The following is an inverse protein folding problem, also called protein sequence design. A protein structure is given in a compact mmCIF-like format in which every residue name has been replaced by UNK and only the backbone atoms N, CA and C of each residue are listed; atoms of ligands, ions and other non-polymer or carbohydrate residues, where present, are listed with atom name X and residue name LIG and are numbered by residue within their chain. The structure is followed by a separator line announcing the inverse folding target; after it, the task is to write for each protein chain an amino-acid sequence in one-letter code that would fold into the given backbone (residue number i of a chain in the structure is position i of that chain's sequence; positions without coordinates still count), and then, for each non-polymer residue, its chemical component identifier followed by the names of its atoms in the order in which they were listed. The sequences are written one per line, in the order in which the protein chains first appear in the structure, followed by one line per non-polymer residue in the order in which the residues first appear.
data_IF_098957324910
#
_entry.id   IF_098957324910
#
_cell.length_a   1.000
_cell.length_b   1.000
_cell.length_c   1.000
_cell.angle_alpha   90.00
_cell.angle_beta   90.00
_cell.angle_gamma   90.00
#
_symmetry.space_group_name_H-M   'P 1'
#
loop_
_entity.id
_entity.type
_entity.pdbx_description
1 polymer ?
#
# COMPACT_ATOMS: atom_id res chain seq x y z
N UNK A 1 40.84 30.01 0.41
CA UNK A 1 40.25 29.23 -0.24
C UNK A 1 40.72 29.54 -1.94
N UNK A 2 41.48 28.99 -2.39
CA UNK A 2 42.33 28.58 -3.38
C UNK A 2 41.06 29.01 -4.29
N UNK A 3 41.53 30.25 -5.44
CA UNK A 3 40.73 30.73 -6.44
C UNK A 3 40.43 29.93 -7.56
N UNK A 4 41.37 28.64 -7.64
CA UNK A 4 41.07 27.46 -8.83
C UNK A 4 40.06 26.58 -8.20
N UNK A 5 39.56 26.56 -7.06
CA UNK A 5 38.44 25.60 -6.65
C UNK A 5 37.24 26.33 -6.66
N UNK A 6 37.00 27.62 -7.64
CA UNK A 6 35.83 28.07 -7.72
C UNK A 6 35.22 27.78 -9.76
N UNK A 7 36.55 27.68 -10.65
CA UNK A 7 36.05 26.81 -11.82
C UNK A 7 35.67 25.90 -11.70
N UNK A 8 35.88 24.63 -10.32
CA UNK A 8 35.20 23.45 -10.49
C UNK A 8 33.92 22.80 -9.78
N UNK A 9 33.52 23.95 -9.50
CA UNK A 9 32.33 23.94 -8.25
C UNK A 9 30.79 24.05 -9.83
N UNK A 10 30.72 22.80 -9.73
CA UNK A 10 29.42 22.71 -10.94
C UNK A 10 28.05 22.91 -10.16
N UNK A 11 26.99 23.97 -10.99
CA UNK A 11 25.95 24.53 -9.95
C UNK A 11 24.97 22.96 -10.75
N UNK A 12 24.13 22.70 -9.87
CA UNK A 12 23.44 22.03 -9.98
C UNK A 12 22.08 21.97 -10.84
N UNK A 13 21.97 23.61 -11.06
CA UNK A 13 20.93 24.10 -11.90
C UNK A 13 21.48 23.71 -13.57
N UNK A 14 22.65 23.33 -14.01
CA UNK A 14 23.18 23.18 -14.74
C UNK A 14 23.26 21.81 -15.40
N UNK A 15 22.97 21.31 -14.45
CA UNK A 15 23.12 19.76 -14.77
C UNK A 15 22.08 18.82 -14.93
N UNK A 16 22.24 17.98 -15.82
CA UNK A 16 21.06 16.90 -16.13
C UNK A 16 20.44 16.23 -14.98
N UNK A 17 19.53 16.01 -14.73
CA UNK A 17 19.26 15.02 -13.87
C UNK A 17 19.40 13.60 -13.61
N UNK A 18 20.23 12.99 -14.18
CA UNK A 18 21.49 11.91 -14.69
C UNK A 18 22.80 12.51 -13.63
N UNK A 19 23.44 13.26 -13.76
CA UNK A 19 24.65 13.60 -13.33
C UNK A 19 24.51 14.61 -12.04
N UNK A 20 23.24 14.98 -11.48
CA UNK A 20 22.82 15.48 -10.08
C UNK A 20 22.48 14.25 -9.20
N UNK A 21 21.86 13.41 -10.33
CA UNK A 21 21.83 11.86 -8.91
C UNK A 21 23.17 11.09 -9.31
N UNK A 22 24.16 11.01 -10.27
CA UNK A 22 25.30 10.33 -10.19
C UNK A 22 26.13 11.22 -8.72
N UNK A 23 25.86 12.14 -8.89
CA UNK A 23 27.17 13.38 -7.83
C UNK A 23 26.73 13.12 -6.65
N UNK A 24 25.56 12.43 -5.68
CA UNK A 24 24.62 11.69 -4.72
C UNK A 24 25.63 10.18 -4.55
N UNK A 25 24.95 9.56 -5.72
CA UNK A 25 25.12 8.31 -5.93
C UNK A 25 26.40 7.61 -5.82
N UNK A 26 27.20 8.32 -6.31
CA UNK A 26 29.23 7.95 -6.18
C UNK A 26 29.36 7.50 -4.60
N UNK A 27 28.25 7.76 -3.79
CA UNK A 27 28.82 7.86 -2.09
C UNK A 27 27.26 6.79 -1.72
N UNK A 28 26.10 7.30 -1.99
CA UNK A 28 24.74 6.53 -1.73
C UNK A 28 24.08 5.95 -2.62
N UNK A 29 25.30 4.72 -2.71
CA UNK A 29 24.66 3.48 -3.45
C UNK A 29 24.54 2.20 -3.04
N UNK A 30 24.25 2.07 -2.16
CA UNK A 30 24.17 1.20 -1.32
C UNK A 30 22.65 1.06 -0.49
N UNK A 31 22.75 -0.39 -0.02
CA UNK A 31 21.56 -0.37 1.03
C UNK A 31 19.96 0.23 0.17
N UNK A 32 18.96 0.91 0.84
CA UNK A 32 17.63 1.61 0.55
C UNK A 32 18.08 2.54 -0.68
N UNK A 33 19.09 2.60 -1.16
CA UNK A 33 19.67 3.76 -2.20
C UNK A 33 19.68 2.57 -3.60
N UNK A 34 20.23 1.52 -3.55
CA UNK A 34 21.08 0.76 -4.18
C UNK A 34 19.53 0.42 -5.77
N UNK A 35 18.15 1.15 -5.54
CA UNK A 35 17.28 0.42 -6.40
C UNK A 35 17.03 1.69 -7.15
N UNK A 36 17.58 2.99 -6.86
CA UNK A 36 17.17 4.14 -7.46
C UNK A 36 17.11 4.25 -8.70
N UNK A 37 18.20 3.76 -9.56
CA UNK A 37 18.22 3.79 -11.21
C UNK A 37 17.08 2.85 -11.70
N UNK A 38 16.69 1.99 -11.27
CA UNK A 38 15.33 1.21 -12.19
C UNK A 38 14.22 1.76 -11.39
N UNK A 39 14.10 2.70 -10.27
CA UNK A 39 13.05 3.58 -9.86
C UNK A 39 12.00 4.02 -10.40
N UNK A 40 11.13 3.78 -10.42
CA UNK A 40 10.26 4.85 -10.83
C UNK A 40 10.21 6.47 -10.61
N UNK A 41 10.92 7.06 -10.11
CA UNK A 41 11.29 8.28 -9.56
C UNK A 41 12.25 8.52 -10.51
N UNK A 42 13.41 7.89 -10.38
CA UNK A 42 14.43 7.93 -12.02
C UNK A 42 14.27 7.90 -13.07
N UNK A 43 12.99 7.43 -13.30
CA UNK A 43 12.45 7.27 -14.25
C UNK A 43 11.41 8.54 -15.20
N UNK A 44 11.05 9.09 -13.59
CA UNK A 44 10.85 10.24 -14.26
C UNK A 44 11.39 11.92 -14.20
N UNK A 45 12.94 11.31 -13.91
CA UNK A 45 13.76 12.71 -14.07
C UNK A 45 13.75 13.28 -12.65
N UNK A 46 13.20 12.76 -11.78
CA UNK A 46 13.47 13.12 -9.99
C UNK A 46 14.80 12.77 -9.83
N UNK A 47 15.16 14.35 -9.05
CA UNK A 47 16.40 13.96 -8.66
C UNK A 47 16.61 13.98 -7.07
N UNK A 48 17.80 13.65 -6.51
CA UNK A 48 17.84 13.59 -4.94
C UNK A 48 17.38 14.44 -4.43
N UNK A 49 18.23 16.15 -4.71
CA UNK A 49 17.51 17.09 -4.26
C UNK A 49 16.09 17.87 -5.00
N UNK A 50 15.43 16.89 -5.22
CA UNK A 50 13.65 17.57 -5.20
C UNK A 50 13.08 16.79 -4.14
N UNK A 51 13.63 15.60 -3.27
CA UNK A 51 13.40 15.66 -1.89
C UNK A 51 13.90 16.18 -0.59
N UNK A 52 15.73 16.14 -1.24
CA UNK A 52 16.43 16.21 0.36
C UNK A 52 17.47 18.09 -0.40
N UNK A 53 17.76 18.43 0.89
CA UNK A 53 18.21 19.65 0.70
C UNK A 53 19.67 19.14 1.93
N UNK A 54 20.92 19.13 1.47
CA UNK A 54 22.28 18.80 2.02
C UNK A 54 22.17 20.61 3.09
N UNK A 55 22.21 21.43 2.39
CA UNK A 55 23.09 22.99 3.21
C UNK A 55 21.54 23.65 3.62
N UNK A 56 20.11 23.27 3.59
CA UNK A 56 19.25 23.83 4.23
C UNK A 56 17.71 22.96 4.08
N UNK A 57 18.40 22.08 4.97
CA UNK A 57 17.03 21.31 4.90
C UNK A 57 15.90 21.82 6.10
N UNK A 58 14.54 21.72 5.59
CA UNK A 58 13.65 22.31 6.27
C UNK A 58 13.01 20.74 7.77
N UNK A 59 13.62 19.61 7.68
CA UNK A 59 14.25 18.59 8.34
C UNK A 59 15.30 18.09 8.52
N UNK A 60 15.81 18.07 9.64
CA UNK A 60 17.04 17.56 9.94
C UNK A 60 17.23 15.82 9.57
N UNK A 61 15.39 15.39 9.94
CA UNK A 61 15.47 13.78 9.58
C UNK A 61 15.50 13.51 8.38
N UNK A 62 16.17 13.11 7.71
CA UNK A 62 16.48 12.83 5.81
C UNK A 62 16.82 13.91 5.05
N UNK A 63 17.06 15.00 5.96
CA UNK A 63 17.82 16.16 5.73
C UNK A 63 16.93 16.92 4.47
N UNK A 64 15.20 16.79 4.90
CA UNK A 64 14.35 16.88 3.68
C UNK A 64 14.05 18.52 3.69
N UNK A 65 13.76 18.49 2.13
CA UNK A 65 13.09 20.11 1.30
C UNK A 65 12.12 20.71 2.37
N UNK A 66 11.22 19.59 3.04
CA UNK A 66 9.83 20.17 3.35
C UNK A 66 10.03 19.83 4.99
N UNK A 67 9.33 19.98 5.87
CA UNK A 67 9.27 19.82 7.00
C UNK A 67 8.70 18.67 7.78
N UNK A 68 8.21 18.20 6.95
CA UNK A 68 7.86 16.57 7.29
C UNK A 68 7.69 15.51 5.95
N UNK A 69 7.75 13.86 5.69
CA UNK A 69 8.19 13.51 4.88
C UNK A 69 6.65 13.75 3.57
N UNK A 70 5.68 13.43 5.05
CA UNK A 70 4.32 13.44 3.81
C UNK A 70 3.82 14.75 3.35
N UNK A 71 4.73 15.92 3.85
CA UNK A 71 4.59 17.47 3.02
C UNK A 71 5.44 17.07 1.45
N UNK A 72 6.54 16.24 1.51
CA UNK A 72 7.55 15.93 0.15
C UNK A 72 6.57 14.93 -0.79
N UNK A 73 6.09 13.92 0.20
CA UNK A 73 5.47 13.04 -0.74
C UNK A 73 3.91 13.68 -1.47
N UNK A 74 3.01 14.36 -0.47
CA UNK A 74 1.77 15.16 -1.44
C UNK A 74 1.89 15.93 -2.45
N UNK A 75 3.39 16.76 -2.54
CA UNK A 75 3.54 17.55 -3.78
C UNK A 75 3.25 16.89 -4.99
N UNK A 76 3.31 15.43 -5.07
CA UNK A 76 3.05 14.34 -6.38
C UNK A 76 2.01 13.60 -5.57
N UNK A 77 1.88 12.83 -5.05
CA UNK A 77 0.96 11.86 -4.73
C UNK A 77 -0.28 12.24 -3.97
N UNK A 78 -0.94 13.33 -4.43
CA UNK A 78 -2.15 13.94 -3.73
C UNK A 78 -3.09 13.10 -3.30
N UNK A 79 -3.09 12.07 -4.03
CA UNK A 79 -4.99 10.84 -4.15
C UNK A 79 -4.41 10.37 -2.96
N UNK A 80 -3.22 10.08 -2.83
CA UNK A 80 -2.72 8.74 -1.90
C UNK A 80 -3.24 9.23 -0.11
N UNK A 81 -2.40 10.96 0.01
CA UNK A 81 -2.52 11.08 1.35
C UNK A 81 -3.94 11.67 1.25
N UNK A 82 -4.79 11.74 0.35
CA UNK A 82 -6.18 12.38 0.67
C UNK A 82 -7.11 10.61 1.02
N UNK A 83 -6.71 9.79 0.78
CA UNK A 83 -6.95 8.49 1.00
C UNK A 83 -6.75 8.17 2.68
N UNK A 84 -5.21 8.81 3.11
CA UNK A 84 -5.08 8.27 4.54
C UNK A 84 -5.66 9.56 5.56
N UNK A 85 -6.52 10.37 4.99
CA UNK A 85 -7.06 11.09 5.68
C UNK A 85 -8.81 10.93 5.86
N UNK A 86 -9.51 9.45 5.03
CA UNK A 86 -10.81 9.28 5.10
C UNK A 86 -11.14 8.58 6.71
N UNK A 87 -12.14 8.59 6.60
CA UNK A 87 -12.73 8.14 8.22
C UNK A 87 -12.12 6.92 8.37
N UNK A 88 -12.04 5.94 7.08
CA UNK A 88 -11.66 4.47 7.66
C UNK A 88 -10.15 4.49 6.40
N UNK A 89 -9.37 4.92 7.44
CA UNK A 89 -7.55 4.73 6.64
C UNK A 89 -7.30 3.93 7.79
N UNK A 90 -5.92 4.15 7.51
CA UNK A 90 -4.63 3.05 7.96
C UNK A 90 -4.16 4.00 9.74
N UNK A 91 -4.76 3.75 10.39
CA UNK A 91 -4.56 4.13 11.52
C UNK A 91 -3.13 5.15 11.90
N UNK A 92 -2.54 4.18 12.30
CA UNK A 92 -1.09 4.31 12.50
C UNK A 92 0.05 5.61 11.87
N UNK A 93 -0.45 5.46 10.17
CA UNK A 93 -0.63 6.56 9.58
C UNK A 93 -1.33 8.20 10.08
N UNK A 94 -2.58 7.65 9.95
CA UNK A 94 -3.54 8.94 10.13
C UNK A 94 -2.75 9.65 11.30
N UNK A 95 -2.44 8.46 12.48
CA UNK A 95 -2.04 9.24 14.01
C UNK A 95 -0.64 9.64 13.92
N UNK A 96 -0.08 9.92 12.72
CA UNK A 96 1.55 10.34 12.40
C UNK A 96 2.32 8.88 13.30
N UNK A 97 2.29 7.95 13.68
CA UNK A 97 3.48 6.79 14.17
C UNK A 97 3.95 6.29 13.43
N UNK A 98 3.45 6.08 12.12
CA UNK A 98 3.89 5.52 10.31
C UNK A 98 3.81 6.46 10.17
N UNK A 99 5.11 6.56 8.54
CA UNK A 99 5.00 7.39 7.70
C UNK A 99 5.17 6.51 6.18
N UNK A 100 5.18 7.61 4.93
CA UNK A 100 4.52 6.65 3.97
C UNK A 100 6.33 5.75 3.75
N UNK A 101 7.30 6.10 4.00
CA UNK A 101 8.51 5.21 4.04
C UNK A 101 8.55 4.36 5.43
N UNK A 102 7.46 4.32 5.98
CA UNK A 102 7.30 3.16 6.74
C UNK A 102 7.06 2.04 5.76
N UNK A 103 6.60 2.02 4.98
CA UNK A 103 5.88 0.62 4.10
C UNK A 103 6.63 0.94 2.40
N UNK A 104 6.90 2.32 2.69
CA UNK A 104 8.32 2.31 0.92
C UNK A 104 8.93 2.72 0.48
N UNK A 105 9.76 2.51 -0.04
CA UNK A 105 11.15 2.73 -0.26
C UNK A 105 11.29 4.13 -1.32
N UNK A 106 11.41 4.78 -0.96
CA UNK A 106 11.05 6.07 -2.27
C UNK A 106 12.21 5.71 -2.99
N UNK A 107 13.38 5.56 -2.60
CA UNK A 107 14.65 5.21 -3.48
C UNK A 107 14.45 3.88 -4.41
N UNK A 108 13.29 3.36 -4.87
CA UNK A 108 13.09 2.09 -5.41
C UNK A 108 13.37 0.60 -4.60
N UNK A 109 12.93 -0.19 -5.54
CA UNK A 109 12.97 -1.51 -4.59
C UNK A 109 13.50 -2.34 -5.88
N UNK A 110 14.63 -3.12 -5.98
CA UNK A 110 14.72 -4.60 -6.90
C UNK A 110 13.94 -5.63 -7.23
N UNK A 111 13.06 -5.66 -6.07
CA UNK A 111 12.39 -7.16 -6.02
C UNK A 111 10.68 -6.66 -6.20
N UNK A 112 10.36 -5.58 -6.44
CA UNK A 112 8.75 -5.62 -5.70
C UNK A 112 8.14 -4.06 -6.91
N UNK A 113 7.28 -3.94 -7.10
CA UNK A 113 6.17 -3.33 -7.80
C UNK A 113 5.97 -2.03 -7.52
N UNK A 114 5.55 -2.28 -6.52
CA UNK A 114 5.13 -0.93 -5.82
C UNK A 114 6.29 -0.22 -4.76
N UNK A 115 7.43 -0.51 -4.92
CA UNK A 115 8.07 -0.02 -4.19
C UNK A 115 8.36 -0.10 -2.04
N UNK A 116 7.72 -1.44 -1.92
CA UNK A 116 7.23 -1.86 -0.87
C UNK A 116 8.58 -2.04 -0.14
N UNK A 117 9.02 -2.20 1.05
CA UNK A 117 10.06 -2.39 1.82
C UNK A 117 9.90 -3.88 2.38
N UNK A 118 9.81 -5.02 1.22
CA UNK A 118 9.44 -6.34 1.11
C UNK A 118 10.78 -6.75 0.31
N UNK A 119 11.29 -7.85 0.41
CA UNK A 119 11.58 -8.53 -1.03
C UNK A 119 10.80 -9.72 -1.18
N UNK A 120 9.22 -9.86 -0.58
CA UNK A 120 8.48 -10.75 -0.88
C UNK A 120 7.15 -10.06 -1.35
N UNK A 121 6.10 -10.64 -0.97
CA UNK A 121 4.63 -10.15 -1.55
C UNK A 121 3.76 -9.53 -0.49
N UNK A 122 3.17 -8.90 -1.13
CA UNK A 122 2.28 -7.65 -0.50
C UNK A 122 1.72 -8.33 0.70
N UNK A 123 1.31 -9.73 0.93
CA UNK A 123 0.89 -10.23 1.81
C UNK A 123 1.50 -10.43 3.03
N UNK A 124 2.79 -10.94 2.63
CA UNK A 124 4.04 -10.82 3.62
C UNK A 124 4.58 -9.93 4.15
N UNK A 125 4.40 -8.93 3.37
CA UNK A 125 4.54 -7.40 4.15
C UNK A 125 3.29 -6.91 5.15
N UNK A 126 2.32 -7.42 4.74
CA UNK A 126 1.19 -6.40 5.58
C UNK A 126 1.36 -7.49 6.91
N UNK A 127 1.63 -9.03 6.87
CA UNK A 127 1.50 -10.13 7.88
C UNK A 127 2.50 -9.98 8.77
N UNK A 128 3.73 -9.13 8.48
CA UNK A 128 4.83 -8.64 9.18
C UNK A 128 4.58 -7.71 10.72
N UNK A 129 3.23 -7.36 10.52
CA UNK A 129 2.68 -6.53 12.01
C UNK A 129 1.51 -7.23 12.07
N UNK A 130 0.60 -7.63 10.99
CA UNK A 130 -0.65 -8.31 11.47
C UNK A 130 -0.31 -9.79 11.21
N UNK A 131 0.12 -10.16 12.04
CA UNK A 131 0.84 -11.88 12.82
C UNK A 131 -0.39 -12.76 12.63
N UNK A 132 -1.52 -12.42 12.94
CA UNK A 132 -2.67 -13.51 13.15
C UNK A 132 -3.73 -13.32 11.82
N UNK A 133 -3.58 -12.89 10.73
CA UNK A 133 -3.67 -12.88 9.44
C UNK A 133 -2.32 -14.23 8.68
N UNK A 134 -1.41 -14.39 9.11
CA UNK A 134 -0.47 -14.60 8.77
C UNK A 134 -0.72 -16.72 8.30
N UNK A 135 -1.41 -17.00 9.34
CA UNK A 135 -1.63 -18.67 9.68
C UNK A 135 -0.68 -19.78 10.10
N UNK A 136 -0.54 -20.76 9.74
CA UNK A 136 -1.12 -21.21 8.44
C UNK A 136 -2.53 -21.74 8.85
N UNK A 137 -3.63 -21.84 8.12
CA UNK A 137 -4.87 -21.89 8.26
C UNK A 137 -5.11 -23.22 7.20
N UNK A 138 -5.41 -24.15 8.21
CA UNK A 138 -6.35 -25.70 7.45
C UNK A 138 -7.06 -25.38 6.08
N UNK A 139 -7.87 -24.30 6.31
CA UNK A 139 -9.00 -23.80 5.29
C UNK A 139 -8.63 -22.54 4.64
N UNK A 140 -7.59 -22.11 3.59
CA UNK A 140 -7.36 -21.13 3.09
C UNK A 140 -7.91 -20.15 2.23
N UNK A 141 -8.18 -19.11 2.25
CA UNK A 141 -9.18 -18.73 0.97
C UNK A 141 -8.13 -18.24 0.27
N UNK A 142 -7.83 -18.44 -0.89
CA UNK A 142 -6.86 -18.02 -2.00
C UNK A 142 -6.79 -16.63 -2.10
N UNK A 143 -7.72 -15.89 -2.15
CA UNK A 143 -7.22 -14.23 -2.45
C UNK A 143 -6.62 -13.88 -1.13
N UNK A 144 -6.65 -14.04 -0.11
CA UNK A 144 -6.10 -13.57 0.64
C UNK A 144 -4.46 -14.20 1.29
N UNK A 145 -4.30 -15.84 0.57
CA UNK A 145 -2.83 -15.77 0.49
C UNK A 145 -2.20 -14.88 -0.39
N UNK A 146 -2.84 -15.49 -1.70
CA UNK A 146 -2.35 -14.36 -2.95
C UNK A 146 -1.83 -12.84 -2.47
N UNK A 147 -2.69 -11.71 -1.87
CA UNK A 147 -2.93 -10.66 -1.91
C UNK A 147 -3.33 -9.43 -1.49
N UNK A 148 -3.24 -9.17 0.01
CA UNK A 148 -4.14 -8.60 0.93
C UNK A 148 -5.09 -7.14 0.18
N UNK A 149 -4.05 -6.78 -0.66
CA UNK A 149 -4.34 -5.37 -1.41
C UNK A 149 -5.70 -5.48 -2.51
N UNK A 150 -6.11 -7.12 -2.66
CA UNK A 150 -7.25 -7.72 -3.55
C UNK A 150 -8.57 -7.03 -2.84
N UNK A 151 -8.38 -7.11 -1.38
CA UNK A 151 -9.79 -6.99 -1.11
C UNK A 151 -9.48 -5.40 -0.05
N UNK A 152 -8.41 -4.90 0.02
CA UNK A 152 -8.20 -3.61 1.16
C UNK A 152 -7.02 -2.57 0.33
N UNK A 153 -7.33 -1.55 0.86
CA UNK A 153 -6.57 -0.14 0.17
C UNK A 153 -5.98 0.29 1.72
N UNK A 154 -4.75 -0.40 1.84
CA UNK A 154 -3.94 0.75 3.01
C UNK A 154 -3.86 1.91 3.25
N UNK A 155 -3.84 2.81 1.97
CA UNK A 155 -4.23 4.35 2.21
C UNK A 155 -5.15 4.30 2.68
N UNK A 156 -6.54 3.50 2.90
CA UNK A 156 -7.82 4.31 3.18
C UNK A 156 -8.75 4.23 2.49
N UNK A 157 -9.99 3.67 2.80
CA UNK A 157 -11.32 3.46 1.65
C UNK A 157 -12.57 4.50 2.66
N UNK A 158 -13.44 4.44 1.74
CA UNK A 158 -14.77 5.39 2.24
C UNK A 158 -15.59 4.06 2.67
N UNK A 159 -15.10 2.10 2.60
CA UNK A 159 -15.66 1.86 3.44
C UNK A 159 -15.07 0.85 4.44
N UNK A 160 -16.19 0.34 5.12
CA UNK A 160 -15.29 -0.43 6.87
C UNK A 160 -13.90 -1.00 6.11
N UNK A 161 -13.39 -1.34 7.08
CA UNK A 161 -12.35 -1.98 7.36
C UNK A 161 -11.30 -1.49 6.00
N UNK A 162 -11.69 -0.73 5.87
CA UNK A 162 -10.74 -0.59 4.36
C UNK A 162 -11.13 -1.35 3.06
N UNK A 163 -12.00 -1.35 2.66
CA UNK A 163 -12.31 -2.70 1.35
C UNK A 163 -12.49 -1.30 0.44
N UNK A 164 -12.06 -1.95 -0.61
CA UNK A 164 -11.74 -1.31 -1.81
C UNK A 164 -13.20 -1.23 -2.53
N UNK A 165 -14.14 -2.07 -2.14
CA UNK A 165 -15.52 -2.08 -2.60
C UNK A 165 -16.41 -2.46 -1.25
N UNK A 166 -17.85 -2.15 -1.05
CA UNK A 166 -18.37 -2.33 0.33
C UNK A 166 -18.70 -3.86 -0.46
N UNK A 167 -18.79 -4.16 1.30
CA UNK A 167 -20.18 -5.88 0.98
C UNK A 167 -21.42 -5.23 0.94
N UNK A 168 -21.91 -6.81 0.43
CA UNK A 168 -21.79 -7.67 -0.41
C UNK A 168 -20.68 -8.04 -1.85
N UNK A 169 -20.98 -6.48 -2.56
CA UNK A 169 -20.78 -6.80 -3.70
C UNK A 169 -18.78 -7.14 -3.76
N UNK A 170 -18.48 -7.17 -2.85
CA UNK A 170 -16.79 -7.15 -2.90
C UNK A 170 -16.51 -8.57 -3.27
N UNK A 171 -17.61 -9.45 -2.32
CA UNK A 171 -17.30 -10.66 -2.40
C UNK A 171 -18.07 -11.46 -3.73
N UNK A 172 -19.18 -10.59 -4.29
CA UNK A 172 -19.80 -10.90 -5.40
C UNK A 172 -18.64 -10.66 -6.48
N UNK A 173 -17.88 -10.13 -6.60
CA UNK A 173 -16.75 -9.78 -7.85
C UNK A 173 -16.24 -11.30 -8.31
N UNK A 174 -16.31 -12.44 -7.18
CA UNK A 174 -15.74 -13.85 -7.59
C UNK A 174 -16.87 -14.42 -7.13
N UNK A 175 -17.24 -14.26 -6.25
CA UNK A 175 -18.29 -15.60 -5.87
C UNK A 175 -19.86 -14.90 -6.83
N UNK A 176 -19.76 -14.95 -8.05
CA UNK A 176 -21.35 -15.00 -8.72
C UNK A 176 -22.50 -16.36 -8.44
N UNK A 177 -22.01 -17.35 -8.75
CA UNK A 177 -22.23 -18.43 -8.27
C UNK A 177 -22.02 -19.63 -6.83
N UNK A 178 -23.38 -19.93 -6.24
CA UNK A 178 -23.18 -20.79 -4.81
C UNK A 178 -24.14 -21.34 -4.61
N UNK A 179 -24.71 -22.28 -3.70
CA UNK A 179 -25.62 -22.99 -2.84
C UNK A 179 -26.72 -22.32 -2.76
N UNK A 180 -26.54 -21.09 -2.82
CA UNK A 180 -27.20 -20.01 -2.36
C UNK A 180 -27.13 -18.41 -3.45
N UNK A 181 -28.13 -17.55 -3.92
CA UNK A 181 -27.95 -16.78 -5.05
C UNK A 181 -27.11 -16.04 -3.93
N UNK A 182 -25.62 -15.43 -4.92
CA UNK A 182 -24.95 -13.86 -4.40
C UNK A 182 -25.75 -12.73 -5.31
N UNK A 183 -26.36 -12.99 -5.92
CA UNK A 183 -26.99 -11.95 -6.73
C UNK A 183 -28.51 -11.56 -6.35
N UNK A 184 -28.81 -10.46 -7.08
CA UNK A 184 -30.48 -9.77 -6.58
C UNK A 184 -31.35 -11.00 -6.59
N UNK A 185 -31.80 -11.03 -5.91
CA UNK A 185 -33.27 -11.62 -5.96
C UNK A 185 -34.80 -11.42 -6.73
N UNK A 186 -35.10 -12.12 -7.47
CA UNK A 186 -36.16 -11.30 -8.22
C UNK A 186 -37.32 -11.95 -7.78
N UNK A 187 -38.85 -11.72 -7.83
CA UNK A 187 -39.73 -12.20 -7.10
C UNK A 187 -40.65 -13.17 -7.23
N UNK A 188 -39.57 -14.31 -8.11
CA UNK A 188 -39.81 -15.56 -8.10
C UNK A 188 -38.86 -16.55 -7.12
N UNK A 189 -37.58 -16.32 -7.14
CA UNK A 189 -36.34 -16.88 -6.01
C UNK A 189 -37.30 -16.12 -4.71
N UNK A 190 -37.99 -15.28 -4.43
CA UNK A 190 -38.42 -14.80 -3.30
C UNK A 190 -39.12 -15.55 -2.63
N UNK A 191 -40.35 -16.77 -3.66
CA UNK A 191 -41.87 -17.24 -3.06
C UNK A 191 -41.37 -18.64 -2.29
N UNK A 192 -40.69 -19.14 -3.19
CA UNK A 192 -39.97 -20.61 -2.84
C UNK A 192 -39.42 -20.93 -1.72
N UNK A 193 -39.82 -21.14 -0.58
CA UNK A 193 -39.40 -22.26 0.44
C UNK A 193 -37.82 -20.88 1.16
N UNK A 194 -36.99 -20.36 0.66
CA UNK A 194 -36.21 -19.66 0.78
C UNK A 194 -35.87 -18.87 1.67
N UNK A 195 -35.30 -18.84 2.86
CA UNK A 195 -34.95 -18.20 3.90
C UNK A 195 -35.05 -16.70 4.17
N UNK A 196 -35.86 -16.00 4.48
CA UNK A 196 -35.53 -14.40 4.56
C UNK A 196 -34.23 -14.21 5.60
N UNK A 197 -33.77 -14.80 6.47
CA UNK A 197 -33.05 -14.55 6.91
C UNK A 197 -31.81 -14.14 5.83
N UNK A 198 -31.77 -14.45 4.97
CA UNK A 198 -30.27 -14.40 3.46
C UNK A 198 -30.87 -12.90 3.03
N UNK A 199 -31.93 -12.37 3.17
CA UNK A 199 -32.04 -11.00 2.38
C UNK A 199 -31.36 -9.87 3.32
N UNK A 200 -30.78 -8.69 2.94
CA UNK A 200 -30.52 -7.31 3.47
C UNK A 200 -28.94 -7.52 4.58
N UNK A 201 -28.35 -9.21 4.77
CA UNK A 201 -27.26 -9.48 5.30
C UNK A 201 -26.15 -9.53 4.45
N UNK A 202 -24.90 -9.50 5.17
CA UNK A 202 -23.26 -9.38 4.73
C UNK A 202 -23.03 -11.02 4.68
N UNK A 203 -22.69 -11.45 3.60
CA UNK A 203 -21.81 -12.51 3.68
C UNK A 203 -21.07 -12.70 4.82
N UNK A 204 -20.33 -12.05 5.64
CA UNK A 204 -19.56 -12.16 6.81
C UNK A 204 -20.40 -12.41 8.06
N UNK A 205 -21.93 -12.19 7.85
CA UNK A 205 -22.69 -12.57 8.82
C UNK A 205 -22.72 -14.00 9.23
N UNK A 206 -22.27 -15.19 8.00
CA UNK A 206 -22.04 -16.20 8.01
C UNK A 206 -20.96 -16.98 7.42
N UNK A 207 -20.31 -16.26 6.74
CA UNK A 207 -18.79 -16.58 6.21
C UNK A 207 -18.10 -15.74 7.30
N UNK A 208 -17.88 -15.63 8.45
CA UNK A 208 -17.09 -14.62 9.62
C UNK A 208 -15.49 -15.03 8.88
N UNK A 209 -15.15 -15.78 8.95
CA UNK A 209 -13.85 -16.32 9.03
C UNK A 209 -13.33 -16.18 7.25
N UNK A 210 -13.34 -15.39 6.94
CA UNK A 210 -13.09 -15.08 5.05
C UNK A 210 -11.54 -14.87 4.96
N UNK A 211 -10.75 -15.00 5.79
CA UNK A 211 -9.45 -14.84 6.16
C UNK A 211 -8.37 -16.06 6.02
N UNK A 212 -9.10 -17.11 6.21
CA UNK A 212 -8.59 -18.66 6.58
C UNK A 212 -9.75 -18.98 7.90
N UNK A 213 -9.50 -20.55 8.09
CA UNK A 213 -10.15 -21.13 9.27
C UNK A 213 -9.49 -22.30 9.55
N UNK A 214 -9.22 -22.75 10.98
CA UNK A 214 -9.07 -23.76 11.52
C UNK A 214 -10.53 -24.77 12.15
N UNK A 215 -11.24 -24.35 11.94
CA UNK A 215 -12.63 -24.11 12.35
C UNK A 215 -13.45 -25.33 11.54
N UNK A 216 -13.86 -26.47 12.08
CA UNK A 216 -14.41 -28.30 11.11
C UNK A 216 -15.32 -27.31 9.91
N UNK A 217 -16.34 -26.37 10.13
CA UNK A 217 -17.12 -26.01 9.46
C UNK A 217 -16.04 -25.85 7.98
N UNK A 218 -15.04 -25.98 7.63
CA UNK A 218 -13.46 -26.17 6.77
C UNK A 218 -14.11 -24.96 5.72
N UNK A 219 -13.84 -25.44 4.71
CA UNK A 219 -14.07 -23.98 3.58
C UNK A 219 -15.16 -23.18 3.16
N UNK A 220 -16.11 -23.45 4.35
CA UNK A 220 -17.33 -22.77 4.23
C UNK A 220 -17.02 -21.27 5.32
N UNK A 221 -15.74 -21.29 5.82
CA UNK A 221 -15.79 -20.04 6.59
C UNK A 221 -16.41 -19.37 7.50
N UNK A 222 -17.33 -20.91 7.91
CA UNK A 222 -17.94 -20.06 8.86
C UNK A 222 -17.63 -20.31 10.24
N UNK A 223 -18.38 -19.63 11.80
CA UNK A 223 -18.33 -19.51 12.62
C UNK A 223 -18.36 -21.05 13.04
#
# INVERSE_FOLDING_TARGET
MDDDAKGHIKKFKALTPSEVNETCLSCHNRGTHAGWEGSAHAARNLTCTTCHSVHTPQSMQYQLVKPTETQVCVSCHRLQVAKTERAVAHMPVREGKMSCSSCHNPHGSMTNVKNLKTGGSVSEFCTSCHTEMRGPMLFEHAPVRENCATCHDPHGSSNDRMLVVRMPMLCQRCHIASKHPATLYDKDQITTNKSNRMFGRSCVNCHSNVHGSNHPSGQFFMR
#
